data_IF_716870442521
#
_entry.id   IF_716870442521
#
_cell.length_a   1.000
_cell.length_b   1.000
_cell.length_c   1.000
_cell.angle_alpha   90.00
_cell.angle_beta   90.00
_cell.angle_gamma   90.00
#
_symmetry.space_group_name_H-M   'P 1'
#
loop_
_entity.id
_entity.type
_entity.pdbx_description
1 polymer ?
#
# COMPACT_ATOMS: atom_id res chain seq x y z
N UNK A 1 0.74 -7.03 -8.42
CA UNK A 1 2.21 -6.28 -8.73
C UNK A 1 2.03 -5.24 -7.77
N UNK A 2 3.39 -4.85 -6.85
CA UNK A 2 2.91 -4.20 -5.98
C UNK A 2 2.80 -2.88 -6.35
N UNK A 3 1.80 -1.95 -5.59
CA UNK A 3 1.25 -0.45 -6.27
C UNK A 3 2.33 0.06 -7.32
N UNK A 4 1.90 0.97 -8.43
CA UNK A 4 2.59 1.49 -9.22
C UNK A 4 2.50 2.96 -8.27
N UNK A 5 3.25 3.65 -8.48
CA UNK A 5 3.40 5.47 -8.28
C UNK A 5 2.37 5.72 -8.39
N UNK A 6 1.61 5.96 -8.61
CA UNK A 6 0.04 6.57 -9.38
C UNK A 6 -0.77 6.17 -7.79
N UNK A 7 -1.19 4.86 -7.67
CA UNK A 7 -1.73 4.33 -6.50
C UNK A 7 -0.89 4.19 -5.30
N UNK A 8 0.00 4.21 -4.91
CA UNK A 8 0.95 4.61 -3.71
C UNK A 8 0.50 5.88 -3.20
N UNK A 9 0.45 6.56 -4.20
CA UNK A 9 0.48 7.93 -3.72
C UNK A 9 -0.79 8.34 -3.22
N UNK A 10 -1.82 7.60 -3.83
CA UNK A 10 -3.50 8.17 -3.44
C UNK A 10 -3.55 7.25 -1.79
N UNK A 11 -2.80 6.17 -1.83
CA UNK A 11 -2.60 5.27 -0.77
C UNK A 11 -2.60 6.21 0.38
N UNK A 12 -0.72 6.95 0.11
CA UNK A 12 -0.50 7.53 0.98
C UNK A 12 -1.44 9.17 1.25
N UNK A 13 -1.83 9.46 0.47
CA UNK A 13 -3.06 10.51 0.48
C UNK A 13 -3.76 10.17 1.21
N UNK A 14 -4.71 8.96 1.34
CA UNK A 14 -5.68 8.62 2.12
C UNK A 14 -5.41 8.48 2.93
N UNK A 15 -4.11 7.56 3.92
CA UNK A 15 -4.22 7.64 5.23
C UNK A 15 -3.30 9.13 5.91
N UNK A 16 -3.00 9.74 5.03
CA UNK A 16 -3.06 10.99 5.76
C UNK A 16 -3.68 12.29 5.49
N UNK A 17 -5.04 11.71 4.73
CA UNK A 17 -6.19 13.29 4.48
C UNK A 17 -7.54 12.76 5.62
N UNK A 18 -7.89 11.49 5.05
CA UNK A 18 -9.02 10.84 6.08
C UNK A 18 -8.80 9.89 7.43
N UNK A 19 -7.85 9.91 8.25
CA UNK A 19 -7.68 9.62 9.48
C UNK A 19 -8.26 10.17 10.25
N UNK A 20 -8.98 11.02 10.30
CA UNK A 20 -9.98 11.64 11.03
C UNK A 20 -11.71 11.11 10.90
N UNK A 21 -12.04 11.10 9.65
CA UNK A 21 -12.63 10.10 8.83
C UNK A 21 -13.14 8.47 9.41
N UNK A 22 -14.58 8.18 10.55
CA UNK A 22 -14.71 7.29 11.58
C UNK A 22 -14.76 5.78 9.67
N UNK A 23 -15.70 6.53 8.72
CA UNK A 23 -15.15 5.34 7.84
C UNK A 23 -14.41 4.74 7.10
N UNK A 24 -13.21 5.55 7.21
CA UNK A 24 -11.55 5.02 6.69
C UNK A 24 -10.89 4.59 7.91
N UNK A 25 -11.19 4.84 8.71
CA UNK A 25 -10.18 4.48 10.38
C UNK A 25 -9.67 3.28 10.43
N UNK A 26 -10.82 2.28 10.48
CA UNK A 26 -10.92 0.79 9.93
C UNK A 26 -9.59 0.35 8.89
N UNK A 27 -10.13 1.14 7.77
CA UNK A 27 -9.24 0.33 6.33
C UNK A 27 -8.08 1.06 6.50
N UNK A 28 -7.45 2.74 7.04
CA UNK A 28 -6.19 3.07 6.98
C UNK A 28 -5.52 2.04 8.04
N UNK A 29 -6.10 1.47 9.12
CA UNK A 29 -5.11 0.89 10.09
C UNK A 29 -4.68 -0.64 9.69
N UNK A 30 -5.87 -0.81 8.72
CA UNK A 30 -5.39 -2.76 7.84
C UNK A 30 -4.21 -2.25 6.75
N UNK A 31 -4.14 -1.00 6.15
CA UNK A 31 -3.28 -0.53 5.04
C UNK A 31 -2.38 -0.78 6.35
N UNK A 32 -2.20 0.14 6.98
CA UNK A 32 -0.70 0.68 7.99
C UNK A 32 -0.53 -0.88 8.19
N UNK A 33 -1.26 -1.98 8.81
CA UNK A 33 -0.84 -3.27 8.92
C UNK A 33 0.16 -4.13 8.00
N UNK A 34 0.10 -3.94 6.74
CA UNK A 34 0.02 -4.56 5.52
C UNK A 34 1.67 -4.53 5.26
N UNK A 35 2.50 -5.15 4.57
CA UNK A 35 3.77 -5.16 4.29
C UNK A 35 4.24 -3.91 3.33
N UNK A 36 5.28 -3.42 3.63
CA UNK A 36 5.77 -2.14 3.17
C UNK A 36 6.21 -2.37 1.21
N UNK A 37 6.37 -3.82 1.10
CA UNK A 37 6.82 -4.24 -0.23
C UNK A 37 5.57 -3.76 -1.25
N UNK A 38 4.04 -3.91 -0.83
CA UNK A 38 3.78 -3.61 -1.30
C UNK A 38 3.75 -2.15 -2.38
N UNK A 39 4.39 -1.18 -1.93
CA UNK A 39 4.66 -0.22 -2.77
C UNK A 39 5.75 -0.69 -3.68
N UNK A 40 5.83 0.00 -4.82
CA UNK A 40 6.73 -0.66 -6.27
C UNK A 40 7.69 0.92 -5.72
N UNK A 41 7.76 2.27 -5.65
CA UNK A 41 7.87 3.35 -5.32
C UNK A 41 8.82 3.40 -4.39
N UNK A 42 10.35 3.30 -3.77
CA UNK A 42 11.24 3.54 -2.85
C UNK A 42 10.72 4.52 -1.91
N UNK A 43 10.49 5.72 -2.67
CA UNK A 43 10.33 7.16 -1.80
C UNK A 43 9.09 6.89 -0.73
N UNK A 44 7.88 6.50 -1.75
CA UNK A 44 6.65 6.43 -1.28
C UNK A 44 6.93 5.15 0.23
N UNK A 45 8.06 3.78 -0.20
CA UNK A 45 7.64 3.23 0.73
C UNK A 45 8.18 2.95 1.69
N UNK A 46 9.27 4.32 1.66
CA UNK A 46 10.18 4.76 2.76
C UNK A 46 8.83 5.30 4.12
N UNK A 47 8.05 6.66 2.59
CA UNK A 47 6.94 7.28 3.45
C UNK A 47 6.16 6.44 4.40
N UNK A 48 5.29 5.33 3.68
CA UNK A 48 4.69 4.67 4.28
C UNK A 48 5.19 3.68 5.25
N UNK A 49 6.61 3.45 5.60
CA UNK A 49 7.64 2.70 6.32
C UNK A 49 7.24 3.58 7.58
N UNK A 50 7.62 5.06 7.98
CA UNK A 50 7.82 5.86 8.80
C UNK A 50 6.07 5.99 9.73
N UNK A 51 5.16 6.28 8.34
CA UNK A 51 4.03 6.38 8.98
C UNK A 51 3.07 5.39 9.82
N UNK A 52 3.78 4.04 9.37
CA UNK A 52 3.21 2.70 10.03
C UNK A 52 4.37 2.38 10.98
N UNK A 53 5.37 3.00 11.71
CA UNK A 53 5.93 3.20 12.83
C UNK A 53 5.62 4.08 13.55
N UNK A 54 5.56 5.57 13.09
CA UNK A 54 4.99 6.17 13.91
C UNK A 54 3.92 6.60 14.54
N UNK A 55 2.73 5.73 13.74
CA UNK A 55 1.57 5.66 14.07
C UNK A 55 1.35 4.29 15.11
N UNK A 56 2.35 2.98 14.88
CA UNK A 56 2.53 1.52 15.73
C UNK A 56 2.93 2.37 17.05
N UNK A 57 4.13 3.17 16.79
CA UNK A 57 4.59 3.62 18.53
C UNK A 57 3.73 4.00 19.34
N UNK A 58 2.77 5.02 18.91
CA UNK A 58 1.46 6.07 19.54
C UNK A 58 0.91 4.94 19.68
N UNK A 59 0.21 3.85 19.26
CA UNK A 59 -0.80 2.44 19.90
C UNK A 59 0.22 2.29 20.99
N UNK A 60 1.58 1.78 21.32
CA UNK A 60 2.23 1.18 22.15
C UNK A 60 2.02 2.02 23.55
N UNK A 61 2.40 3.20 23.60
CA UNK A 61 2.72 4.25 24.66
C UNK A 61 1.52 4.64 25.26
N UNK A 62 0.27 4.72 24.84
CA UNK A 62 -0.75 5.24 25.68
C UNK A 62 -1.81 4.15 26.30
N UNK A 63 -1.47 3.53 26.10
CA UNK A 63 -2.90 2.26 26.72
C UNK A 63 -4.27 2.66 26.20
N UNK A 64 -4.91 3.85 25.24
CA UNK A 64 -5.31 4.07 24.38
C UNK A 64 -5.95 3.43 23.64
N UNK A 65 -7.69 3.64 24.08
CA UNK A 65 -8.46 2.48 22.76
C UNK A 65 -7.68 2.89 21.47
N UNK A 66 -8.01 1.70 20.65
CA UNK A 66 -8.17 1.86 19.17
C UNK A 66 -8.38 3.01 18.51
N UNK A 67 -9.47 3.33 19.00
CA UNK A 67 -10.21 4.51 17.98
C UNK A 67 -9.82 5.98 18.31
N UNK A 68 -8.65 6.35 18.99
CA UNK A 68 -7.71 7.61 19.75
C UNK A 68 -6.50 7.66 19.17
N UNK A 69 -5.53 6.43 18.42
CA UNK A 69 -4.54 6.45 17.67
C UNK A 69 -4.73 6.91 16.37
N UNK A 70 -5.69 6.58 15.23
CA UNK A 70 -5.78 6.84 14.36
C UNK A 70 -7.16 8.31 14.19
N UNK A 71 -7.09 9.17 13.80
CA UNK A 71 -8.13 10.00 14.00
C UNK A 71 -7.98 11.76 14.67
N UNK A 72 -6.76 11.36 15.67
CA UNK A 72 -6.17 12.04 16.45
C UNK A 72 -5.12 13.01 16.22
N UNK A 73 -4.71 13.86 17.54
CA UNK A 73 -3.23 14.72 17.11
C UNK A 73 -2.14 14.26 16.84
N UNK A 74 -2.14 12.78 17.11
CA UNK A 74 -1.10 12.15 17.25
C UNK A 74 -0.98 11.62 15.74
N UNK A 75 -1.77 11.60 14.73
CA UNK A 75 -1.70 10.96 13.51
C UNK A 75 -1.57 12.55 12.86
N UNK A 76 -1.81 14.00 13.13
CA UNK A 76 -1.38 15.13 12.93
C UNK A 76 -0.03 15.00 12.73
N UNK A 77 0.58 14.98 14.36
CA UNK A 77 1.65 15.40 14.57
C UNK A 77 2.54 14.49 13.64
N UNK A 78 2.51 13.49 13.66
CA UNK A 78 3.63 12.54 12.82
C UNK A 78 3.67 12.64 11.31
N UNK A 79 2.36 13.08 10.43
CA UNK A 79 2.14 14.04 8.70
C UNK A 79 2.85 15.02 9.05
N UNK A 80 2.66 15.93 9.81
CA UNK A 80 3.49 17.19 10.30
C UNK A 80 4.98 17.13 9.85
N UNK A 81 5.38 16.35 11.08
CA UNK A 81 7.01 15.70 10.91
C UNK A 81 7.24 15.45 9.58
N UNK A 82 7.12 14.46 9.06
CA UNK A 82 7.39 14.05 7.91
C UNK A 82 7.32 15.20 6.76
N UNK A 83 6.21 16.18 6.78
CA UNK A 83 6.03 16.90 6.15
C UNK A 83 7.56 18.67 5.84
N UNK A 84 7.39 18.51 7.19
CA UNK A 84 8.37 19.85 7.98
C UNK A 84 10.26 18.57 8.07
N UNK A 85 10.71 17.61 8.58
CA UNK A 85 11.60 17.48 7.91
C UNK A 85 11.85 16.19 7.63
N UNK A 86 11.76 15.80 6.06
CA UNK A 86 12.08 14.75 5.50
C UNK A 86 12.58 13.70 5.50
N UNK A 87 13.65 14.58 5.81
CA UNK A 87 15.02 13.84 5.93
C UNK A 87 15.06 12.83 7.28
N UNK A 88 13.85 12.83 8.04
CA UNK A 88 13.69 11.55 9.27
C UNK A 88 12.90 10.61 8.49
N UNK A 89 12.56 10.41 7.49
CA UNK A 89 12.29 9.53 6.55
C UNK A 89 13.19 8.91 5.72
N UNK A 90 13.99 9.26 5.29
CA UNK A 90 15.54 8.97 4.72
C UNK A 90 16.07 9.97 4.30
N UNK A 91 17.61 10.40 4.41
CA UNK A 91 18.40 11.42 4.07
C UNK A 91 18.30 11.66 2.68
N UNK A 92 17.83 11.20 1.96
CA UNK A 92 17.47 11.30 0.44
C UNK A 92 16.12 11.76 -0.14
N UNK A 93 14.92 11.99 1.37
CA UNK A 93 13.99 12.45 0.51
C UNK A 93 13.65 14.21 0.84
N UNK A 94 13.39 14.23 0.15
CA UNK A 94 13.17 15.93 -0.20
C UNK A 94 11.84 16.72 -0.11
N UNK A 95 11.39 18.07 0.14
CA UNK A 95 10.54 18.31 0.31
C UNK A 95 9.34 18.29 -0.84
N UNK A 96 9.78 17.54 -2.15
CA UNK A 96 8.99 17.81 -2.89
C UNK A 96 8.06 16.06 -3.07
N UNK A 97 8.89 15.45 -2.36
CA UNK A 97 8.61 14.14 -2.15
C UNK A 97 7.12 13.44 -1.38
N UNK A 98 7.25 14.68 -0.65
CA UNK A 98 5.87 14.74 0.54
C UNK A 98 4.70 15.72 0.38
N UNK A 99 5.29 16.45 -0.43
CA UNK A 99 4.42 17.39 -0.44
C UNK A 99 3.32 17.50 -0.51
N UNK A 100 2.37 16.30 -1.11
CA UNK A 100 1.66 15.70 -1.84
C UNK A 100 0.92 15.20 -0.50
N UNK A 101 1.14 14.55 0.93
CA UNK A 101 0.71 14.35 2.10
C UNK A 101 -0.29 15.30 2.38
N UNK A 102 -1.04 14.38 2.87
CA UNK A 102 -2.50 15.64 3.36
C UNK A 102 -3.59 16.01 2.33
N UNK A 103 -3.14 16.24 1.08
CA UNK A 103 -3.99 16.21 0.15
C UNK A 103 -4.99 14.88 -0.18
N UNK A 104 -6.55 15.04 -0.20
CA UNK A 104 -7.37 14.36 -0.79
C UNK A 104 -7.13 14.08 -1.84
N UNK A 105 -7.58 12.74 -1.65
CA UNK A 105 -6.93 11.75 -2.75
C UNK A 105 -8.02 11.89 -4.07
N UNK A 106 -9.32 12.32 -3.73
CA UNK A 106 -10.67 12.66 -4.71
C UNK A 106 -11.47 11.58 -4.37
N UNK A 107 -12.80 11.79 -4.95
CA UNK A 107 -13.90 10.90 -4.67
C UNK A 107 -13.93 9.89 -5.59
N UNK A 108 -12.71 9.22 -5.88
CA UNK A 108 -12.54 7.93 -6.81
C UNK A 108 -11.93 7.13 -5.79
N UNK A 109 -11.73 7.83 -4.59
CA UNK A 109 -10.96 6.96 -3.70
C UNK A 109 -11.98 6.33 -2.88
N UNK A 110 -12.74 5.35 -3.14
CA UNK A 110 -14.22 4.64 -2.54
C UNK A 110 -13.78 3.19 -1.59
N UNK A 111 -14.88 2.79 -1.32
CA UNK A 111 -14.49 1.53 -0.35
C UNK A 111 -14.38 0.50 -1.83
N UNK A 112 -15.17 0.42 -2.55
CA UNK A 112 -14.59 -0.37 -3.70
C UNK A 112 -13.20 -0.29 -4.28
N UNK A 113 -13.19 0.64 -4.56
CA UNK A 113 -11.32 1.34 -4.76
C UNK A 113 -10.17 0.40 -3.83
N UNK A 114 -10.46 1.01 -2.46
CA UNK A 114 -9.30 -0.23 -1.42
C UNK A 114 -9.43 -1.38 -1.32
N UNK A 115 -11.01 -1.52 -1.88
CA UNK A 115 -10.85 -3.44 -1.66
C UNK A 115 -10.00 -4.11 -3.03
N UNK A 116 -10.40 -3.33 -4.26
CA UNK A 116 -9.27 -3.43 -5.35
C UNK A 116 -8.17 -3.50 -4.83
N UNK A 117 -7.28 -2.23 -4.35
CA UNK A 117 -6.26 -1.88 -3.93
C UNK A 117 -5.80 -2.55 -3.12
N UNK A 118 -6.38 -3.59 -2.42
CA UNK A 118 -5.80 -4.42 -1.03
C UNK A 118 -5.42 -5.89 -2.67
N UNK A 119 -6.26 -6.27 -3.33
CA UNK A 119 -6.09 -7.22 -4.54
C UNK A 119 -4.95 -6.95 -5.12
N UNK A 120 -4.02 -5.77 -5.31
CA UNK A 120 -3.41 -5.70 -6.02
C UNK A 120 -1.95 -5.17 -5.10
N UNK A 121 -2.06 -4.88 -4.21
CA UNK A 121 -1.36 -5.05 -3.18
C UNK A 121 -0.42 -6.32 -2.67
N UNK A 122 -1.45 -7.51 -2.65
CA UNK A 122 -1.05 -8.45 -2.65
C UNK A 122 -0.83 -9.76 -3.71
N UNK A 123 -1.35 -9.10 -4.96
CA UNK A 123 -0.92 -10.12 -6.33
C UNK A 123 0.67 -9.96 -6.47
N UNK A 124 0.83 -11.38 -5.91
CA UNK A 124 2.18 -11.65 -6.95
C UNK A 124 2.07 -12.15 -7.93
N UNK A 125 2.78 -11.64 -9.00
CA UNK A 125 2.62 -11.95 -10.62
C UNK A 125 2.44 -13.54 -10.86
N UNK A 126 1.34 -14.06 -11.19
CA UNK A 126 1.31 -15.01 -12.13
C UNK A 126 2.32 -14.82 -12.82
N UNK A 127 3.05 -15.81 -12.96
CA UNK A 127 4.40 -15.74 -13.83
C UNK A 127 3.39 -15.83 -15.38
N UNK A 128 3.12 -14.86 -16.43
CA UNK A 128 2.74 -14.60 -17.70
C UNK A 128 3.32 -15.70 -18.26
N UNK A 129 2.65 -17.02 -18.33
CA UNK A 129 3.36 -18.00 -19.17
C UNK A 129 3.21 -17.62 -20.92
N UNK A 130 4.41 -17.81 -20.94
CA UNK A 130 4.64 -17.58 -22.86
C UNK A 130 3.30 -18.06 -23.28
N UNK A 131 2.28 -17.55 -23.98
CA UNK A 131 1.46 -18.05 -24.87
C UNK A 131 2.76 -19.11 -25.72
N UNK A 132 2.49 -20.40 -25.11
CA UNK A 132 3.27 -21.61 -26.25
C UNK A 132 1.98 -22.18 -26.68
N UNK A 133 2.38 -22.12 -27.96
CA UNK A 133 1.22 -21.99 -29.69
C UNK A 133 0.47 -23.26 -29.29
N UNK A 134 -1.02 -23.46 -29.61
CA UNK A 134 -1.79 -24.36 -30.09
C UNK A 134 -0.76 -26.08 -30.07
N UNK A 135 -1.56 -26.83 -30.03
CA UNK A 135 -0.69 -28.08 -30.55
C UNK A 135 -0.79 -28.24 -31.71
N UNK A 136 -0.05 -27.85 -33.04
CA UNK A 136 -0.75 -29.01 -34.18
C UNK A 136 -0.14 -30.39 -34.21
N UNK A 137 -0.98 -30.86 -34.09
CA UNK A 137 -0.94 -32.86 -34.29
C UNK A 137 -0.67 -33.07 -35.57
N UNK A 138 0.10 -33.70 -35.69
CA UNK A 138 0.14 -35.41 -36.91
C UNK A 138 1.02 -36.32 -35.98
N UNK A 139 0.44 -37.18 -35.16
CA UNK A 139 -0.34 -38.57 -36.01
C UNK A 139 0.23 -39.25 -36.70
N UNK A 140 1.25 -40.58 -35.43
CA UNK A 140 1.11 -41.76 -36.46
C UNK A 140 1.15 -42.96 -35.15
N UNK A 141 1.09 -44.18 -35.56
CA UNK A 141 0.49 -44.96 -34.78
C UNK A 141 1.61 -46.08 -34.35
N UNK A 142 1.66 -46.72 -33.48
CA UNK A 142 1.66 -48.60 -33.73
C UNK A 142 1.83 -48.89 -31.83
N UNK A 143 0.95 -49.31 -31.10
CA UNK A 143 0.86 -50.50 -31.21
C UNK A 143 1.14 -51.27 -30.03
N UNK A 144 0.85 -51.98 -28.80
CA UNK A 144 0.93 -53.09 -28.30
C UNK A 144 1.93 -53.53 -27.68
N UNK A 145 2.17 -54.42 -26.61
CA UNK A 145 1.51 -54.69 -25.47
C UNK A 145 2.21 -55.44 -24.59
N UNK A 146 2.13 -55.62 -23.68
CA UNK A 146 2.51 -56.31 -21.86
C UNK A 146 3.13 -57.61 -22.41
N UNK A 147 4.49 -57.67 -21.65
CA UNK A 147 4.53 -59.07 -20.22
C UNK A 147 5.95 -58.78 -20.05
#
# INVERSE_FOLDING_TARGET
MPLDAALGKKVLQLITSRYDDRRWRKRIEKTLSLPPSGMADPVQRHVFLYLKLGLKAYKSRRADPDSWILGGYATKEVIDRVKFQPHLVAPSIQKDDVAFLGTDPGEEVTEAWWDDMLVQWFDVPEEEKPDEEPPSGSGEKTSSATT
#
